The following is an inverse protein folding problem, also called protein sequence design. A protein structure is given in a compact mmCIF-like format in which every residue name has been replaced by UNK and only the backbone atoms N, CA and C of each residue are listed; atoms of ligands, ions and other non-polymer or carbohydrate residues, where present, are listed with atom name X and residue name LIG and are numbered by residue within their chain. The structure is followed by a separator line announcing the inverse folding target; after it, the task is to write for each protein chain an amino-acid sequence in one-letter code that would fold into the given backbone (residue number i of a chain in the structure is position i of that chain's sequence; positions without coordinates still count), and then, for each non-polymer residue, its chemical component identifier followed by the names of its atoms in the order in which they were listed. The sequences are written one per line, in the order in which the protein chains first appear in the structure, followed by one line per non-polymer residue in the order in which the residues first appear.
data_IF_112274493241
#
_entry.id   IF_112274493241
#
_cell.length_a   1.000
_cell.length_b   1.000
_cell.length_c   1.000
_cell.angle_alpha   90.00
_cell.angle_beta   90.00
_cell.angle_gamma   90.00
#
_symmetry.space_group_name_H-M   'P 1'
#
loop_
_entity.id
_entity.type
_entity.pdbx_description
1 polymer ?
#
# COMPACT_ATOMS: atom_id res chain seq x y z
N UNK A 1 -2.41 15.16 -22.42
CA UNK A 1 -1.07 16.16 -22.45
C UNK A 1 -0.20 16.42 -23.88
N UNK A 2 -0.33 15.00 -24.56
CA UNK A 2 0.80 14.78 -25.73
C UNK A 2 -0.18 15.49 -26.95
N UNK A 3 -0.78 15.63 -26.87
CA UNK A 3 -1.65 16.12 -28.34
C UNK A 3 -1.68 17.72 -28.21
N UNK A 4 -0.73 18.41 -27.77
CA UNK A 4 -0.18 19.75 -27.88
C UNK A 4 1.71 19.82 -28.11
N UNK A 5 2.13 20.93 -28.74
CA UNK A 5 3.50 20.98 -28.65
C UNK A 5 4.18 21.22 -26.79
N UNK A 6 4.31 19.88 -26.58
CA UNK A 6 5.18 20.41 -25.33
C UNK A 6 6.83 19.93 -25.43
N UNK A 7 6.80 21.22 -24.80
CA UNK A 7 8.68 21.42 -24.66
C UNK A 7 9.29 20.79 -23.30
N UNK A 8 8.38 20.65 -22.63
CA UNK A 8 8.60 20.54 -21.18
C UNK A 8 7.34 19.56 -20.50
N UNK A 9 7.59 18.64 -20.30
CA UNK A 9 6.71 17.52 -19.64
C UNK A 9 6.91 17.25 -18.00
N UNK A 10 6.34 17.02 -16.80
CA UNK A 10 6.36 16.62 -15.47
C UNK A 10 5.56 15.68 -15.05
N UNK A 11 6.08 14.60 -14.92
CA UNK A 11 5.53 13.16 -14.63
C UNK A 11 5.58 12.86 -12.87
N UNK A 12 4.92 12.80 -12.07
CA UNK A 12 4.63 12.46 -10.92
C UNK A 12 4.31 11.43 -11.09
N UNK A 13 5.00 10.33 -10.08
CA UNK A 13 4.28 8.75 -9.76
C UNK A 13 4.28 8.10 -11.05
N UNK A 14 4.30 8.23 -12.82
CA UNK A 14 3.47 7.95 -13.40
C UNK A 14 3.48 6.52 -13.64
N UNK A 15 4.28 5.72 -12.98
CA UNK A 15 4.57 4.35 -12.75
C UNK A 15 3.27 3.75 -11.79
N UNK A 16 3.50 4.47 -10.56
CA UNK A 16 2.64 4.06 -9.08
C UNK A 16 1.43 2.96 -9.31
N UNK A 17 0.44 3.12 -10.63
CA UNK A 17 -0.39 2.01 -10.82
C UNK A 17 -0.06 1.40 -11.44
N UNK A 18 0.25 1.21 -12.59
CA UNK A 18 1.51 0.49 -13.52
C UNK A 18 1.93 -1.01 -13.06
N UNK A 19 2.20 -2.03 -13.93
CA UNK A 19 2.87 -3.00 -14.04
C UNK A 19 4.14 -2.78 -14.42
N UNK A 20 4.82 -3.87 -14.18
CA UNK A 20 6.14 -3.83 -14.84
C UNK A 20 6.68 -3.50 -16.39
N UNK A 21 5.83 -4.02 -17.39
CA UNK A 21 5.38 -4.38 -18.41
C UNK A 21 4.80 -2.95 -19.22
N UNK A 22 4.42 -2.23 -18.45
CA UNK A 22 3.35 -1.18 -18.78
C UNK A 22 4.43 0.00 -18.36
N UNK A 23 5.40 0.01 -16.93
CA UNK A 23 6.20 1.05 -16.16
C UNK A 23 7.28 1.05 -18.00
N UNK A 24 7.66 -0.13 -18.00
CA UNK A 24 8.49 -0.10 -19.03
C UNK A 24 8.29 0.30 -20.39
N UNK A 25 7.14 0.69 -20.94
CA UNK A 25 5.79 0.91 -22.59
C UNK A 25 6.24 2.53 -21.97
N UNK A 26 6.09 2.81 -20.45
CA UNK A 26 5.91 4.15 -20.50
C UNK A 26 7.43 4.96 -20.58
N UNK A 27 7.96 4.34 -19.98
CA UNK A 27 9.97 5.08 -19.90
C UNK A 27 10.15 5.25 -21.46
N UNK A 28 10.08 3.89 -22.22
CA UNK A 28 10.47 4.03 -23.88
C UNK A 28 9.72 5.07 -24.71
N UNK A 29 8.39 4.97 -23.92
CA UNK A 29 7.66 6.47 -24.93
C UNK A 29 8.16 8.15 -24.32
N UNK A 30 8.53 7.69 -22.94
CA UNK A 30 9.57 9.12 -22.70
C UNK A 30 11.04 9.06 -23.06
N UNK A 31 11.46 8.22 -23.70
CA UNK A 31 12.52 8.51 -24.32
C UNK A 31 12.50 8.55 -25.93
N UNK A 32 11.22 8.08 -26.48
CA UNK A 32 11.19 8.60 -27.51
C UNK A 32 10.89 9.65 -27.93
N UNK A 33 9.79 10.61 -27.00
CA UNK A 33 9.42 11.83 -26.76
C UNK A 33 11.06 12.62 -27.15
N UNK A 34 11.85 12.35 -26.25
CA UNK A 34 13.31 13.20 -25.92
C UNK A 34 13.96 13.05 -27.40
N UNK A 35 13.95 11.64 -27.99
CA UNK A 35 14.70 11.61 -28.64
C UNK A 35 14.48 12.20 -30.59
N UNK A 36 12.81 12.16 -30.08
CA UNK A 36 12.50 12.61 -31.66
C UNK A 36 12.30 13.70 -31.78
N UNK A 37 11.56 13.83 -30.56
CA UNK A 37 10.66 15.59 -30.46
C UNK A 37 11.67 16.22 -29.59
N UNK A 38 12.39 16.46 -28.71
CA UNK A 38 13.20 17.21 -27.97
C UNK A 38 12.55 17.90 -26.95
N UNK A 39 12.09 16.54 -26.17
CA UNK A 39 10.92 17.18 -25.25
C UNK A 39 11.61 17.07 -24.44
N UNK A 40 11.60 17.80 -23.15
CA UNK A 40 13.18 17.33 -21.53
C UNK A 40 11.58 16.75 -20.90
N UNK A 41 12.20 16.14 -19.98
CA UNK A 41 11.11 15.80 -18.80
C UNK A 41 11.94 16.05 -17.41
N UNK A 42 10.42 15.71 -16.65
CA UNK A 42 10.86 16.13 -15.21
C UNK A 42 10.48 14.45 -14.78
N UNK A 43 10.49 13.38 -14.29
CA UNK A 43 9.80 12.77 -13.84
C UNK A 43 10.45 12.45 -12.26
N UNK A 44 9.28 12.55 -11.35
CA UNK A 44 9.52 12.05 -9.79
C UNK A 44 8.90 10.91 -10.10
N UNK A 45 9.94 10.30 -8.94
CA UNK A 45 9.71 8.58 -8.46
C UNK A 45 10.16 8.24 -7.27
N UNK A 46 10.11 7.24 -6.58
CA UNK A 46 10.89 6.63 -5.48
C UNK A 46 11.62 5.04 -6.08
N UNK A 47 11.13 5.17 -7.27
CA UNK A 47 11.20 3.77 -7.93
C UNK A 47 12.95 3.57 -8.70
N UNK A 48 13.84 3.12 -7.67
CA UNK A 48 14.99 3.12 -8.17
C UNK A 48 15.61 2.54 -9.58
N UNK A 49 15.31 1.66 -9.98
CA UNK A 49 14.86 1.08 -11.21
C UNK A 49 14.78 2.15 -12.58
N UNK A 50 13.28 2.78 -12.55
CA UNK A 50 13.00 3.94 -13.56
C UNK A 50 13.98 4.93 -13.47
N UNK A 51 14.73 5.61 -12.61
CA UNK A 51 15.80 6.23 -12.38
C UNK A 51 17.03 5.64 -13.18
N UNK A 52 17.77 4.74 -12.76
CA UNK A 52 18.58 4.02 -13.86
C UNK A 52 18.39 3.75 -15.30
N UNK A 53 16.85 3.31 -15.54
CA UNK A 53 16.52 3.19 -16.65
C UNK A 53 16.54 4.62 -17.40
N UNK A 54 16.29 6.01 -16.95
CA UNK A 54 15.94 6.55 -18.53
C UNK A 54 16.72 8.37 -17.56
N UNK A 55 17.51 7.86 -16.22
CA UNK A 55 17.65 9.68 -15.87
C UNK A 55 19.23 10.20 -16.21
N UNK A 56 18.95 10.80 -16.85
CA UNK A 56 20.81 11.67 -16.92
C UNK A 56 20.66 12.60 -15.72
N UNK A 57 19.86 13.17 -14.97
CA UNK A 57 20.27 13.86 -13.88
C UNK A 57 19.38 13.29 -12.70
N UNK A 58 19.87 13.23 -11.15
CA UNK A 58 19.12 12.63 -10.38
C UNK A 58 19.73 13.93 -8.94
N UNK A 59 18.21 14.67 -9.38
CA UNK A 59 18.08 15.73 -7.81
C UNK A 59 17.43 14.72 -6.52
N UNK A 60 17.92 14.47 -5.72
CA UNK A 60 17.40 14.10 -4.42
C UNK A 60 17.01 15.02 -3.41
N UNK A 61 16.02 14.79 -3.17
CA UNK A 61 15.24 15.52 -2.12
C UNK A 61 14.77 14.83 -0.96
N UNK A 62 15.19 15.09 0.27
CA UNK A 62 14.65 14.70 1.42
C UNK A 62 14.45 15.73 2.58
N UNK A 63 13.11 15.42 3.51
CA UNK A 63 12.46 16.84 4.13
C UNK A 63 12.62 18.22 3.70
N UNK A 64 12.17 18.33 2.25
CA UNK A 64 12.23 19.43 1.71
C UNK A 64 13.28 20.22 0.97
N UNK A 65 14.38 19.71 1.14
CA UNK A 65 15.66 19.89 0.79
C UNK A 65 16.77 18.94 -0.04
N UNK A 66 17.35 19.38 -0.93
CA UNK A 66 17.93 19.00 -1.83
C UNK A 66 19.18 17.98 -1.11
N UNK A 67 19.30 17.13 -1.36
CA UNK A 67 21.09 16.32 -0.37
C UNK A 67 21.64 15.86 -1.49
N UNK A 68 21.45 15.80 -2.42
CA UNK A 68 22.33 15.50 -3.19
C UNK A 68 21.93 15.60 -5.21
N UNK A 69 23.45 15.90 -5.95
CA UNK A 69 22.80 15.43 -7.35
C UNK A 69 23.71 14.42 -7.85
N UNK A 70 23.42 13.66 -8.43
CA UNK A 70 23.94 12.96 -9.40
C UNK A 70 23.85 13.21 -11.01
N UNK A 71 25.41 12.86 -11.56
CA UNK A 71 25.01 12.92 -13.03
C UNK A 71 25.05 11.20 -13.19
N UNK A 72 24.62 10.81 -14.54
CA UNK A 72 24.48 9.61 -15.01
C UNK A 72 24.95 9.65 -16.50
N UNK A 73 25.97 9.07 -16.83
CA UNK A 73 26.73 8.97 -18.05
C UNK A 73 27.01 7.65 -18.60
N UNK A 74 27.25 7.21 -19.62
CA UNK A 74 27.46 5.35 -19.94
C UNK A 74 28.98 5.58 -19.22
N UNK A 75 29.67 6.22 -19.12
CA UNK A 75 31.12 6.36 -18.20
C UNK A 75 30.72 6.05 -16.76
N UNK A 76 30.06 6.75 -16.36
CA UNK A 76 29.23 7.15 -14.77
C UNK A 76 27.82 6.61 -14.53
N UNK A 77 27.38 5.06 -14.86
CA UNK A 77 26.21 4.54 -14.12
C UNK A 77 25.69 5.46 -13.05
N UNK A 78 24.93 5.07 -12.74
CA UNK A 78 24.09 5.89 -11.47
C UNK A 78 24.35 4.36 -10.51
N UNK A 79 24.83 4.99 -9.59
CA UNK A 79 25.85 4.24 -8.15
C UNK A 79 24.21 4.27 -7.06
N UNK A 80 23.45 3.14 -7.34
CA UNK A 80 22.55 2.69 -6.48
C UNK A 80 22.27 2.57 -5.04
N UNK A 81 23.63 2.59 -4.62
CA UNK A 81 24.04 2.32 -3.13
C UNK A 81 24.22 3.44 -2.62
N UNK A 82 24.37 4.92 -3.39
CA UNK A 82 24.63 5.91 -2.95
C UNK A 82 23.24 6.91 -3.01
N UNK A 83 22.72 6.30 -4.24
CA UNK A 83 21.16 6.81 -4.25
C UNK A 83 20.49 6.36 -3.11
N UNK A 84 20.54 5.61 -2.83
CA UNK A 84 19.69 5.27 -1.62
C UNK A 84 20.18 5.54 0.10
N UNK A 85 21.30 5.68 0.04
CA UNK A 85 22.09 6.46 1.08
C UNK A 85 21.78 7.65 1.91
N UNK A 86 21.80 8.89 0.16
CA UNK A 86 21.26 9.72 0.35
C UNK A 86 19.73 9.94 0.62
N UNK A 87 18.94 9.39 0.00
CA UNK A 87 17.71 9.56 0.10
C UNK A 87 17.26 9.04 1.57
N UNK A 88 17.60 8.13 2.12
CA UNK A 88 17.44 7.52 3.61
C UNK A 88 18.13 8.40 4.61
N UNK A 89 19.67 8.42 4.34
CA UNK A 89 19.96 9.72 5.29
C UNK A 89 20.83 8.57 6.39
N UNK A 90 21.31 7.49 5.73
CA UNK A 90 22.04 6.38 7.00
C UNK A 90 22.20 4.93 6.07
N UNK A 91 23.66 4.73 5.73
CA UNK A 91 23.58 3.63 5.05
C UNK A 91 22.78 1.97 5.51
N UNK A 92 22.31 1.67 4.45
CA UNK A 92 21.26 0.17 4.72
C UNK A 92 22.77 -0.50 4.21
N UNK A 93 23.20 -1.26 5.30
CA UNK A 93 23.68 -2.66 5.83
C UNK A 93 22.79 -3.64 4.90
N UNK A 94 21.76 -3.75 4.70
CA UNK A 94 21.27 -5.12 4.67
C UNK A 94 19.87 -4.58 4.03
N UNK A 95 19.61 -4.89 2.68
CA UNK A 95 18.15 -4.71 2.01
C UNK A 95 17.34 -5.28 2.51
N UNK A 96 17.64 -6.67 2.37
CA UNK A 96 17.04 -8.00 2.94
C UNK A 96 17.77 -8.64 4.22
N UNK A 97 17.03 -7.99 5.48
CA UNK A 97 17.50 -9.01 6.47
C UNK A 97 16.86 -9.96 6.32
N UNK A 98 18.04 -11.32 6.38
CA UNK A 98 17.48 -12.78 6.85
C UNK A 98 16.71 -12.20 8.01
N UNK A 99 15.54 -12.97 7.47
CA UNK A 99 14.33 -13.16 8.46
C UNK A 99 15.02 -14.43 9.84
N UNK A 100 15.18 -14.13 10.95
CA UNK A 100 15.09 -15.62 11.84
C UNK A 100 13.57 -16.41 11.06
N UNK A 101 14.45 -17.72 11.34
CA UNK A 101 13.53 -18.92 11.12
C UNK A 101 12.12 -19.45 12.53
N UNK A 102 11.33 -18.23 11.81
CA UNK A 102 10.23 -18.04 12.79
C UNK A 102 9.35 -19.41 12.86
N UNK A 103 9.13 -20.36 13.32
CA UNK A 103 8.02 -21.54 13.37
C UNK A 103 6.81 -21.15 13.74
N UNK A 104 6.06 -21.23 12.54
CA UNK A 104 4.91 -20.62 12.87
C UNK A 104 3.87 -21.35 13.60
N UNK A 105 2.83 -20.80 14.99
CA UNK A 105 2.43 -21.19 15.64
C UNK A 105 1.24 -21.97 15.41
N UNK A 106 -0.13 -22.13 16.34
CA UNK A 106 -1.20 -22.54 15.87
C UNK A 106 -1.92 -21.92 14.64
N UNK A 107 -2.64 -22.37 14.18
CA UNK A 107 -3.56 -21.41 13.47
C UNK A 107 -4.42 -20.55 13.87
N UNK A 108 -4.16 -19.19 13.08
CA UNK A 108 -4.75 -18.60 13.65
C UNK A 108 -5.94 -17.68 13.12
N UNK A 109 -6.14 -17.59 11.31
CA UNK A 109 -6.84 -17.69 10.37
C UNK A 109 -7.40 -18.57 9.56
N UNK A 110 -8.18 -18.83 9.07
CA UNK A 110 -8.77 -19.93 8.33
C UNK A 110 -9.65 -19.63 7.37
N UNK A 111 -9.45 -19.47 5.88
CA UNK A 111 -10.59 -18.60 4.65
C UNK A 111 -10.52 -20.05 4.12
N UNK A 112 -11.94 -20.17 4.06
CA UNK A 112 -12.34 -21.64 2.65
C UNK A 112 -13.54 -21.55 1.94
N UNK A 113 -13.07 -21.56 0.81
CA UNK A 113 -14.24 -21.60 -0.34
C UNK A 113 -14.73 -19.97 -0.09
N UNK A 114 -13.74 -19.02 -0.34
CA UNK A 114 -14.39 -17.59 0.32
C UNK A 114 -14.49 -16.82 -1.54
N UNK A 115 -16.02 -16.92 -1.61
CA UNK A 115 -15.87 -16.45 -3.10
C UNK A 115 -16.65 -14.84 -3.29
N UNK A 116 -16.79 -13.69 -4.05
CA UNK A 116 -16.79 -12.72 -3.49
C UNK A 116 -17.55 -12.26 -4.74
N UNK A 117 -18.37 -11.70 -5.59
CA UNK A 117 -19.27 -11.00 -6.25
C UNK A 117 -19.19 -9.59 -6.79
N UNK A 118 -19.17 -8.62 -7.41
CA UNK A 118 -18.76 -7.22 -7.71
C UNK A 118 -20.38 -6.68 -6.92
N UNK A 119 -19.82 -5.52 -6.13
CA UNK A 119 -21.68 -5.33 -5.55
C UNK A 119 -22.62 -4.84 -6.31
N UNK A 120 -22.56 -4.25 -7.68
CA UNK A 120 -23.02 -3.53 -8.72
C UNK A 120 -23.43 -4.79 -9.92
N UNK A 121 -22.57 -5.73 -9.59
CA UNK A 121 -22.71 -6.96 -10.91
C UNK A 121 -22.81 -8.57 -10.48
N UNK A 122 -24.18 -8.74 -9.64
CA UNK A 122 -24.14 -10.02 -9.05
C UNK A 122 -23.51 -11.10 -10.13
N UNK A 123 -23.53 -10.78 -11.28
CA UNK A 123 -22.81 -12.10 -12.35
C UNK A 123 -21.27 -12.50 -12.37
N UNK A 124 -20.82 -10.72 -12.09
CA UNK A 124 -19.67 -10.48 -11.79
C UNK A 124 -18.61 -11.58 -10.79
N UNK A 125 -18.13 -11.99 -10.42
CA UNK A 125 -16.85 -12.99 -9.62
C UNK A 125 -15.96 -12.39 -9.57
N UNK A 126 -15.20 -11.61 -8.42
CA UNK A 126 -14.24 -11.01 -8.31
C UNK A 126 -13.11 -11.86 -7.41
N UNK A 127 -13.88 -12.49 -5.99
CA UNK A 127 -12.72 -13.50 -5.76
C UNK A 127 -13.63 -14.52 -5.55
N UNK A 128 -12.94 -15.60 -6.60
CA UNK A 128 -13.45 -17.18 -6.98
C UNK A 128 -12.48 -18.35 -6.23
N UNK A 129 -13.76 -18.94 -5.19
CA UNK A 129 -13.02 -19.80 -4.12
C UNK A 129 -11.33 -19.60 -3.43
N UNK A 130 -11.27 -18.45 -3.10
CA UNK A 130 -10.11 -18.21 -2.44
C UNK A 130 -10.25 -19.51 -1.01
N UNK A 131 -8.94 -19.38 -0.65
CA UNK A 131 -8.12 -20.18 0.39
C UNK A 131 -7.40 -19.74 1.13
N UNK A 132 -6.92 -19.25 2.49
CA UNK A 132 -6.36 -18.51 3.08
C UNK A 132 -5.80 -19.25 4.34
N UNK A 133 -4.77 -19.79 4.88
CA UNK A 133 -4.10 -20.08 6.42
C UNK A 133 -2.78 -19.18 6.69
N UNK A 134 -3.20 -19.00 7.83
CA UNK A 134 -2.15 -18.03 8.51
C UNK A 134 -1.98 -18.10 10.26
N UNK A 135 -0.71 -18.49 10.16
CA UNK A 135 -0.61 -18.74 11.88
C UNK A 135 -0.10 -18.15 12.73
N UNK A 136 -0.04 -18.28 13.72
CA UNK A 136 0.60 -16.87 15.06
C UNK A 136 1.55 -16.76 14.69
N UNK A 137 2.02 -15.68 14.53
CA UNK A 137 3.69 -15.21 14.70
C UNK A 137 3.64 -15.27 12.78
N UNK A 138 2.98 -15.77 12.02
CA UNK A 138 3.55 -15.90 10.67
C UNK A 138 3.37 -14.08 9.79
N UNK A 139 3.68 -14.05 8.98
CA UNK A 139 3.36 -12.75 7.76
C UNK A 139 3.10 -13.44 6.89
N UNK A 140 2.04 -13.67 6.20
CA UNK A 140 1.68 -14.37 5.00
C UNK A 140 1.58 -12.59 3.94
N UNK A 141 2.30 -13.26 3.08
CA UNK A 141 1.96 -12.39 1.72
C UNK A 141 1.08 -12.63 0.67
N UNK A 142 0.13 -11.76 0.11
CA UNK A 142 -0.52 -11.81 -0.84
C UNK A 142 -0.07 -11.62 -2.27
N UNK A 143 0.76 -12.11 -3.15
CA UNK A 143 0.86 -11.87 -4.61
C UNK A 143 -0.50 -11.40 -5.64
N UNK A 144 -0.08 -10.61 -6.39
CA UNK A 144 -0.77 -10.78 -7.25
C UNK A 144 -0.69 -9.04 -8.86
N UNK A 145 -1.34 -9.24 -9.53
CA UNK A 145 -0.99 -7.99 -9.84
C UNK A 145 -2.76 -7.31 -9.94
N UNK A 146 -2.49 -6.33 -10.59
CA UNK A 146 -3.48 -5.15 -10.29
C UNK A 146 -4.88 -5.48 -11.05
N UNK A 147 -6.12 -5.87 -10.11
CA UNK A 147 -7.22 -6.18 -10.50
C UNK A 147 -7.06 -7.56 -10.11
N UNK A 148 -6.18 -8.56 -9.45
CA UNK A 148 -6.30 -9.44 -9.13
C UNK A 148 -7.05 -9.65 -7.90
N UNK A 149 -7.83 -8.82 -7.38
CA UNK A 149 -9.10 -9.13 -6.26
C UNK A 149 -8.33 -8.95 -4.55
N UNK A 150 -7.20 -8.72 -4.25
CA UNK A 150 -6.66 -8.90 -3.26
C UNK A 150 -7.49 -8.02 -2.32
N UNK A 151 -7.81 -6.69 -2.48
CA UNK A 151 -8.58 -5.57 -1.80
C UNK A 151 -9.34 -5.83 -1.89
N UNK A 152 -10.23 -6.21 -3.03
CA UNK A 152 -11.59 -6.92 -2.95
C UNK A 152 -11.84 -7.95 -1.45
N UNK A 153 -10.98 -9.14 -1.34
CA UNK A 153 -10.93 -10.03 -0.91
C UNK A 153 -10.79 -9.89 0.39
N UNK A 154 -9.86 -9.21 0.74
CA UNK A 154 -9.12 -8.58 2.40
C UNK A 154 -10.44 -7.63 2.73
N UNK A 155 -11.36 -6.79 2.38
CA UNK A 155 -12.18 -5.86 2.58
C UNK A 155 -13.79 -6.94 2.39
N UNK A 156 -14.01 -7.59 1.83
CA UNK A 156 -15.04 -8.56 2.39
C UNK A 156 -15.12 -9.55 3.20
N UNK A 157 -13.68 -10.26 3.74
CA UNK A 157 -13.65 -10.69 4.92
C UNK A 157 -13.67 -9.85 6.31
N UNK A 158 -13.47 -8.72 6.19
CA UNK A 158 -13.30 -7.96 7.26
C UNK A 158 -14.56 -6.50 6.84
N UNK A 159 -15.56 -7.54 7.54
CA UNK A 159 -17.30 -7.11 8.02
C UNK A 159 -17.62 -6.99 6.62
N UNK A 160 -17.80 -7.89 5.32
CA UNK A 160 -18.59 -7.68 4.32
C UNK A 160 -18.12 -6.12 4.00
N UNK A 161 -17.61 -5.51 3.91
CA UNK A 161 -17.41 -4.10 3.41
C UNK A 161 -17.37 -4.05 2.02
N UNK A 162 -16.84 -5.22 1.42
CA UNK A 162 -16.96 -5.45 -0.30
C UNK A 162 -17.79 -6.35 -0.54
N UNK A 163 -18.09 -6.17 -1.68
CA UNK A 163 -18.94 -7.09 -2.59
C UNK A 163 -20.37 -7.80 -2.22
N UNK A 164 -21.02 -8.57 -3.35
CA UNK A 164 -22.07 -9.03 -2.68
C UNK A 164 -22.15 -10.38 -3.18
N UNK A 165 -23.16 -11.40 -2.38
CA UNK A 165 -23.49 -12.65 -2.77
C UNK A 165 -22.30 -13.43 -2.05
N UNK A 166 -21.45 -12.81 -1.08
CA UNK A 166 -20.85 -13.52 -0.50
C UNK A 166 -20.62 -14.61 0.05
N UNK A 167 -19.92 -15.75 -0.10
CA UNK A 167 -19.76 -16.97 0.23
C UNK A 167 -18.54 -17.46 1.13
N UNK A 168 -18.69 -19.13 1.29
CA UNK A 168 -17.12 -19.61 2.32
C UNK A 168 -18.00 -19.16 3.88
N UNK A 169 -16.03 -19.73 4.39
CA UNK A 169 -16.21 -20.03 5.74
C UNK A 169 -14.75 -19.54 5.82
N UNK A 170 -15.08 -18.79 7.40
CA UNK A 170 -14.04 -18.28 8.16
C UNK A 170 -14.03 -18.72 9.23
N UNK A 171 -12.63 -19.06 9.69
CA UNK A 171 -12.37 -19.89 11.05
C UNK A 171 -11.46 -18.52 11.69
N UNK A 172 -11.62 -18.20 12.92
CA UNK A 172 -10.34 -17.90 13.82
C UNK A 172 -10.65 -18.84 15.19
N UNK A 173 -8.74 -18.49 15.22
CA UNK A 173 -8.83 -19.52 16.24
C UNK A 173 -9.24 -21.22 16.47
N UNK A 174 -9.12 -21.71 15.37
CA UNK A 174 -10.18 -23.27 15.05
C UNK A 174 -11.98 -22.74 15.20
N UNK A 175 -12.84 -21.69 15.43
CA UNK A 175 -13.66 -21.56 15.48
C UNK A 175 -14.29 -20.89 14.46
N UNK A 176 -15.71 -21.13 13.81
CA UNK A 176 -16.36 -20.39 12.60
C UNK A 176 -16.61 -19.47 13.58
N UNK A 177 -16.68 -18.28 12.64
CA UNK A 177 -16.76 -16.84 13.04
C UNK A 177 -17.91 -16.15 11.71
N UNK A 178 -18.66 -15.75 12.31
CA UNK A 178 -19.98 -15.10 10.88
C UNK A 178 -19.21 -13.49 11.78
N UNK A 179 -19.02 -12.67 10.44
CA UNK A 179 -18.37 -11.25 10.65
C UNK A 179 -19.51 -10.39 9.34
N UNK A 180 -20.71 -10.21 9.61
CA UNK A 180 -21.35 -9.52 8.50
C UNK A 180 -21.60 -7.71 8.93
N UNK A 181 -20.22 -7.41 9.36
CA UNK A 181 -19.86 -5.92 9.31
C UNK A 181 -18.64 -5.78 10.54
N UNK A 182 -18.17 -4.84 9.59
CA UNK A 182 -16.85 -4.17 10.03
C UNK A 182 -16.60 -4.57 11.97
N UNK A 183 -17.91 -4.01 12.64
CA UNK A 183 -17.42 -4.35 14.07
C UNK A 183 -17.17 -5.66 14.37
N UNK A 184 -17.96 -6.42 13.96
CA UNK A 184 -18.15 -7.81 14.39
C UNK A 184 -16.52 -8.56 14.11
N UNK A 185 -16.04 -8.15 12.74
CA UNK A 185 -14.73 -8.15 12.77
C UNK A 185 -13.67 -7.87 13.46
N UNK A 186 -13.60 -6.76 13.70
CA UNK A 186 -13.21 -5.85 14.97
C UNK A 186 -13.48 -7.42 16.22
N UNK A 187 -14.32 -7.22 16.60
CA UNK A 187 -14.35 -8.34 18.04
C UNK A 187 -13.88 -9.43 17.54
N UNK A 188 -13.94 -9.92 16.38
CA UNK A 188 -13.11 -11.59 16.83
C UNK A 188 -11.53 -11.00 16.16
N UNK A 189 -11.21 -10.10 16.26
CA UNK A 189 -9.63 -9.93 16.36
C UNK A 189 -9.19 -9.66 15.18
N UNK A 190 -9.83 -9.00 14.18
CA UNK A 190 -9.26 -8.80 12.95
C UNK A 190 -8.62 -6.73 12.85
N UNK A 191 -7.73 -6.43 12.19
CA UNK A 191 -7.75 -5.08 12.05
C UNK A 191 -7.58 -4.83 10.14
N UNK A 192 -7.77 -3.76 9.77
CA UNK A 192 -7.88 -4.23 8.14
C UNK A 192 -6.68 -2.35 8.19
N UNK A 193 -5.70 -2.39 7.76
CA UNK A 193 -5.44 -1.23 7.02
C UNK A 193 -5.17 -1.40 5.46
N UNK A 194 -5.72 -0.07 5.11
CA UNK A 194 -6.32 0.46 3.63
C UNK A 194 -4.73 0.92 2.92
N UNK A 195 -4.91 0.25 1.78
CA UNK A 195 -4.37 0.93 0.71
C UNK A 195 -4.86 2.60 0.47
N UNK A 196 -5.93 3.01 0.33
CA UNK A 196 -6.88 4.02 0.30
C UNK A 196 -7.44 4.98 1.14
N UNK A 197 -5.86 5.41 1.68
CA UNK A 197 -5.46 6.24 3.06
C UNK A 197 -6.60 7.69 2.95
N UNK A 198 -7.23 8.15 1.33
CA UNK A 198 -7.93 8.96 1.05
C UNK A 198 -9.71 8.62 1.09
N UNK A 199 -10.41 7.73 0.51
CA UNK A 199 -11.42 7.29 0.48
C UNK A 199 -11.50 6.40 2.12
N UNK A 200 -10.93 5.26 2.59
CA UNK A 200 -10.95 4.31 3.33
C UNK A 200 -10.36 4.31 4.57
N UNK A 201 -9.26 5.25 4.75
CA UNK A 201 -7.99 5.04 5.58
C UNK A 201 -8.23 6.07 6.82
N UNK A 202 -8.40 6.89 6.35
CA UNK A 202 -8.64 8.37 7.55
C UNK A 202 -9.83 9.53 6.89
N UNK A 203 -10.71 9.94 7.95
CA UNK A 203 -11.11 10.87 8.02
C UNK A 203 -10.53 12.04 7.67
N UNK A 204 -10.37 13.05 6.51
CA UNK A 204 -10.10 13.85 6.05
C UNK A 204 -10.07 14.97 7.08
N UNK A 205 -11.31 15.44 7.50
CA UNK A 205 -12.05 16.14 8.40
C UNK A 205 -11.24 16.28 9.78
N UNK A 206 -11.21 15.65 10.13
CA UNK A 206 -10.22 14.78 11.70
C UNK A 206 -9.14 15.12 11.93
N UNK A 207 -8.65 15.71 13.27
CA UNK A 207 -7.18 15.98 13.37
C UNK A 207 -6.44 14.36 13.60
N UNK A 208 -5.03 14.37 13.70
CA UNK A 208 -4.37 13.19 13.88
C UNK A 208 -4.67 12.01 15.13
N UNK A 209 -5.02 13.18 16.24
CA UNK A 209 -5.34 12.44 17.46
C UNK A 209 -6.94 11.66 17.30
N UNK A 210 -7.77 12.20 16.94
CA UNK A 210 -9.04 12.02 16.48
C UNK A 210 -8.97 10.73 15.79
N UNK A 211 -7.98 10.59 14.25
CA UNK A 211 -8.09 9.74 13.09
C UNK A 211 -7.25 8.80 14.06
N UNK A 212 -6.71 8.44 14.92
CA UNK A 212 -5.44 7.57 15.78
C UNK A 212 -6.61 6.91 16.43
N UNK A 213 -7.63 7.35 17.20
CA UNK A 213 -8.49 7.21 18.56
C UNK A 213 -9.86 6.39 18.04
N UNK A 214 -10.04 6.76 16.06
CA UNK A 214 -11.12 6.11 16.29
C UNK A 214 -11.43 4.71 16.06
N UNK A 215 -10.59 3.78 16.01
CA UNK A 215 -10.96 2.29 15.77
C UNK A 215 -11.34 1.91 17.66
N UNK A 216 -10.83 3.06 18.19
CA UNK A 216 -10.99 2.32 19.94
C UNK A 216 -11.71 3.36 20.73
N UNK A 217 -12.66 3.55 20.08
CA UNK A 217 -13.37 4.84 20.87
C UNK A 217 -14.17 4.30 21.54
N UNK A 218 -14.78 3.21 21.59
CA UNK A 218 -15.51 2.42 22.72
C UNK A 218 -14.89 2.30 24.29
N UNK A 219 -13.35 2.07 24.29
CA UNK A 219 -12.52 1.97 25.04
C UNK A 219 -12.44 3.60 25.59
N UNK A 220 -12.23 4.82 25.31
CA UNK A 220 -11.97 6.12 25.50
C UNK A 220 -13.45 7.38 25.69
N UNK A 221 -14.61 6.14 25.87
CA UNK A 221 -15.89 6.90 25.63
C UNK A 221 -16.82 6.11 26.65
N UNK A 222 -17.36 7.38 27.60
CA UNK A 222 -18.34 7.06 29.11
C UNK A 222 -19.35 7.57 28.34
N UNK A 223 -20.74 6.89 28.48
CA UNK A 223 -21.84 6.75 28.28
C UNK A 223 -22.10 7.62 26.17
N UNK A 224 -20.92 7.38 25.69
CA UNK A 224 -21.07 7.80 24.48
C UNK A 224 -20.39 9.51 24.02
N UNK A 225 -19.80 9.80 25.10
CA UNK A 225 -18.69 10.80 25.22
C UNK A 225 -17.45 10.42 25.29
N UNK A 226 -16.81 11.17 24.05
CA UNK A 226 -15.25 10.84 24.43
C UNK A 226 -14.81 11.48 25.14
N UNK A 227 -14.32 10.80 26.11
CA UNK A 227 -13.34 11.68 27.34
C UNK A 227 -11.98 11.61 26.67
N UNK A 228 -11.72 13.36 26.71
CA UNK A 228 -10.37 13.78 26.13
C UNK A 228 -9.27 13.69 26.09
N UNK A 229 -9.09 13.06 27.93
CA UNK A 229 -7.73 13.15 28.99
C UNK A 229 -7.44 11.50 28.35
N UNK A 230 -8.60 10.89 28.31
CA UNK A 230 -8.18 9.52 28.25
C UNK A 230 -7.33 9.11 26.63
N UNK A 231 -8.47 10.01 25.38
CA UNK A 231 -8.01 9.87 24.43
C UNK A 231 -6.93 10.98 24.06
N UNK A 232 -6.15 11.63 24.62
CA UNK A 232 -5.05 12.50 24.39
C UNK A 232 -4.02 11.16 25.21
N UNK A 233 -3.97 10.17 25.91
CA UNK A 233 -2.73 9.65 27.26
C UNK A 233 -3.06 8.02 26.13
N UNK A 234 -3.81 7.17 25.34
CA UNK A 234 -3.92 6.49 24.27
C UNK A 234 -3.09 6.95 23.11
N UNK A 235 -3.11 8.11 22.94
CA UNK A 235 -2.62 8.58 21.06
C UNK A 235 -1.32 9.03 21.92
N UNK A 236 -0.75 9.46 22.87
CA UNK A 236 0.95 10.00 23.12
C UNK A 236 1.63 8.39 22.80
N UNK A 237 1.26 7.97 23.29
CA UNK A 237 1.62 6.04 23.15
C UNK A 237 2.24 6.05 21.94
N UNK A 238 1.74 6.32 20.80
CA UNK A 238 2.14 6.14 19.70
C UNK A 238 2.74 7.31 18.57
N UNK A 239 3.59 8.49 19.26
CA UNK A 239 3.82 9.29 19.18
C UNK A 239 5.71 9.28 19.13
N UNK A 240 5.92 8.24 19.83
CA UNK A 240 7.19 8.06 19.93
C UNK A 240 8.11 7.05 18.75
#
# INVERSE_FOLDING_TARGET
ALSKDVKLLILDEPTAALNDEDSAHLLDLVRQLRDEQGVTSIIITHKLNEVAAIADNVTIIRDGSTVGVMYVTPETPLDQEELIRKMVGRPLHNLYPNHPSNTPGEEYLRVEDWTVHHPLDAERVIVDHANINVHAGEIVGLAGLMGAGRTEMAMSIFGHSYGSNISGKVFVKGKEVKMPNVQSAIDAGLAYATEDRKGNGLNLLQNIRENASLASLTKISKGGVVDDNLERKEVEQYRK
#
